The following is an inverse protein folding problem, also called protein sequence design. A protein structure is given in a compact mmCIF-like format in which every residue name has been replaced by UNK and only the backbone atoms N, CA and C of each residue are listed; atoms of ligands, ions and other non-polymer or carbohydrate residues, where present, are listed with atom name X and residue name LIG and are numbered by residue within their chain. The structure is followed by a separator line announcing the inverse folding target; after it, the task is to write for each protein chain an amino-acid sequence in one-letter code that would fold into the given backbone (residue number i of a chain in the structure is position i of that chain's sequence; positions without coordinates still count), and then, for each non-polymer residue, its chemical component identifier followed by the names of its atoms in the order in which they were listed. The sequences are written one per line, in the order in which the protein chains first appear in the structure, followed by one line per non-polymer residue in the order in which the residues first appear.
data_IF_686333725777
#
_entry.id   IF_686333725777
#
_cell.length_a   1.000
_cell.length_b   1.000
_cell.length_c   1.000
_cell.angle_alpha   90.00
_cell.angle_beta   90.00
_cell.angle_gamma   90.00
#
_symmetry.space_group_name_H-M   'P 1'
#
loop_
_entity.id
_entity.type
_entity.pdbx_description
1 polymer ?
#
# COMPACT_ATOMS: atom_id res chain seq x y z
N UNK A 1 -10.28 2.94 -9.93
CA UNK A 1 -8.85 4.02 -9.29
C UNK A 1 -8.29 2.98 -8.57
N UNK A 2 -6.60 3.65 -9.09
CA UNK A 2 -5.62 3.35 -8.19
C UNK A 2 -5.21 3.81 -7.00
N UNK A 3 -5.10 2.97 -6.36
CA UNK A 3 -5.25 3.73 -4.54
C UNK A 3 -3.35 3.07 -3.99
N UNK A 4 -2.84 4.30 -3.63
CA UNK A 4 -1.41 3.93 -2.93
C UNK A 4 -1.75 3.99 -1.37
N UNK A 5 -1.44 2.70 -1.17
CA UNK A 5 -1.31 2.50 0.71
C UNK A 5 0.26 3.20 1.25
N UNK A 6 0.28 3.73 1.80
CA UNK A 6 2.00 3.78 2.46
C UNK A 6 1.71 3.58 3.82
N UNK A 7 2.32 2.75 4.22
CA UNK A 7 2.70 1.92 5.73
C UNK A 7 3.56 1.71 5.67
N UNK A 8 5.16 1.94 6.91
CA UNK A 8 6.45 0.96 6.91
C UNK A 8 6.09 -0.57 6.76
N UNK A 9 5.04 -0.92 7.93
CA UNK A 9 4.48 -2.54 8.40
C UNK A 9 2.84 -2.54 7.54
N UNK A 10 2.83 -3.07 6.04
CA UNK A 10 1.45 -3.12 5.82
C UNK A 10 0.70 -4.28 7.12
N UNK A 11 -0.64 -3.86 7.76
CA UNK A 11 -1.21 -4.60 8.37
C UNK A 11 -2.48 -5.01 8.28
N UNK A 12 -3.22 -6.02 9.29
CA UNK A 12 -4.72 -6.67 8.80
C UNK A 12 -5.55 -5.61 8.74
N UNK A 13 -5.06 -4.29 9.24
CA UNK A 13 -6.22 -3.18 8.91
C UNK A 13 -6.33 -2.88 7.20
N UNK A 14 -5.26 -3.10 5.94
CA UNK A 14 -5.27 -2.82 4.80
C UNK A 14 -6.23 -3.56 4.46
N UNK A 15 -6.35 -5.41 4.77
CA UNK A 15 -6.84 -6.51 4.39
C UNK A 15 -8.54 -6.12 4.65
N UNK A 16 -8.74 -5.40 5.71
CA UNK A 16 -10.57 -5.00 5.89
C UNK A 16 -10.66 -4.37 4.88
N UNK A 17 -10.24 -2.83 4.42
CA UNK A 17 -10.23 -2.37 3.17
C UNK A 17 -10.47 -2.73 2.36
N UNK A 18 -9.67 -3.54 1.47
CA UNK A 18 -9.58 -4.63 0.52
C UNK A 18 -11.29 -5.34 0.38
N UNK A 19 -11.40 -6.17 0.95
CA UNK A 19 -12.54 -6.93 1.32
C UNK A 19 -13.60 -6.34 1.59
N UNK A 20 -13.91 -4.57 2.45
CA UNK A 20 -14.89 -4.15 1.82
C UNK A 20 -15.03 -3.26 0.67
N UNK A 21 -13.85 -2.99 -0.30
CA UNK A 21 -14.43 -2.39 -1.82
C UNK A 21 -15.06 -3.44 -2.39
N UNK A 22 -14.42 -5.06 -2.55
CA UNK A 22 -14.83 -6.21 -3.19
C UNK A 22 -16.22 -6.30 -2.88
N UNK A 23 -16.64 -5.99 -1.45
CA UNK A 23 -17.67 -6.66 -0.87
C UNK A 23 -19.04 -5.62 -1.70
N UNK A 24 -18.68 -4.41 -1.59
CA UNK A 24 -19.69 -3.38 -1.65
C UNK A 24 -19.83 -3.03 -3.52
N UNK A 25 -18.94 -3.64 -4.35
CA UNK A 25 -18.70 -4.00 -5.81
C UNK A 25 -18.18 -2.60 -6.20
N UNK A 26 -16.99 -2.01 -5.45
CA UNK A 26 -16.33 -0.66 -5.50
C UNK A 26 -14.77 -1.40 -6.43
N UNK A 27 -14.84 -0.94 -7.84
CA UNK A 27 -13.50 -1.35 -8.56
C UNK A 27 -12.60 -0.75 -7.72
N UNK A 28 -11.40 -1.10 -7.08
CA UNK A 28 -10.31 -0.46 -6.87
C UNK A 28 -9.26 -1.13 -7.09
N UNK A 29 -8.12 -0.35 -7.49
CA UNK A 29 -6.93 -1.13 -7.31
C UNK A 29 -5.67 -0.66 -6.15
N UNK A 30 -5.47 -1.78 -5.72
CA UNK A 30 -4.78 -1.43 -3.95
C UNK A 30 -3.38 -1.32 -4.12
N UNK A 31 -2.11 -0.78 -4.28
CA UNK A 31 -1.37 -0.98 -4.67
C UNK A 31 -0.42 -0.88 -3.10
N UNK A 32 0.29 -1.48 -2.07
CA UNK A 32 1.10 -1.19 -1.31
C UNK A 32 2.52 -0.79 -1.46
N UNK A 33 3.01 0.44 -0.86
CA UNK A 33 4.50 1.06 -0.40
C UNK A 33 4.88 0.71 0.57
N UNK A 34 5.92 -0.33 1.47
CA UNK A 34 5.98 -0.64 2.57
C UNK A 34 7.85 -0.62 2.16
N UNK A 35 8.31 -0.39 3.49
CA UNK A 35 9.83 -0.38 4.23
C UNK A 35 9.57 -1.87 4.95
N UNK A 36 9.15 -2.63 5.51
CA UNK A 36 9.63 -3.71 6.57
C UNK A 36 9.00 -4.90 5.64
N UNK A 37 8.00 -5.94 6.10
CA UNK A 37 7.51 -7.35 5.62
C UNK A 37 5.76 -7.10 4.84
N UNK A 38 5.94 -7.52 4.08
CA UNK A 38 4.82 -7.47 3.48
C UNK A 38 3.49 -8.58 4.49
N UNK A 39 2.35 -8.40 4.16
CA UNK A 39 1.12 -9.53 5.03
C UNK A 39 1.41 -10.93 4.79
N UNK A 40 1.87 -11.38 3.36
CA UNK A 40 2.17 -13.13 3.84
C UNK A 40 3.86 -13.36 4.61
N UNK A 41 4.71 -12.13 4.34
CA UNK A 41 5.94 -12.24 4.98
C UNK A 41 5.67 -12.17 6.83
N UNK A 42 4.65 -11.62 7.09
CA UNK A 42 4.54 -11.45 8.82
C UNK A 42 3.02 -12.45 8.86
N UNK A 43 2.12 -12.46 8.26
CA UNK A 43 0.71 -13.44 8.75
C UNK A 43 0.55 -14.49 7.92
N UNK A 44 1.35 -14.83 7.05
CA UNK A 44 1.77 -16.17 5.86
C UNK A 44 0.34 -15.86 4.75
N UNK A 45 -0.55 -15.28 4.55
CA UNK A 45 -1.55 -14.74 4.06
C UNK A 45 -1.57 -12.84 3.91
N UNK A 46 -2.57 -12.50 3.05
CA UNK A 46 -2.81 -11.44 2.43
C UNK A 46 -2.34 -10.24 1.30
N UNK A 47 -1.06 -10.86 0.76
CA UNK A 47 -1.24 -10.13 -0.88
C UNK A 47 -1.31 -10.52 -1.86
N UNK A 48 -2.40 -11.22 -1.94
CA UNK A 48 -3.55 -11.64 -2.81
C UNK A 48 -4.46 -10.99 -3.12
N UNK A 49 -4.81 -10.17 -1.94
CA UNK A 49 -5.92 -9.56 -1.86
C UNK A 49 -5.67 -8.00 -2.50
N UNK A 50 -3.93 -7.68 -2.65
CA UNK A 50 -3.82 -6.24 -3.04
C UNK A 50 -3.65 -6.58 -5.01
N UNK A 51 -3.03 -5.45 -5.41
CA UNK A 51 -2.50 -5.72 -6.67
C UNK A 51 -1.05 -5.76 -6.75
N UNK A 52 -0.49 -5.26 -5.62
CA UNK A 52 1.29 -4.90 -6.06
C UNK A 52 1.66 -4.55 -4.32
N UNK A 53 2.46 -5.54 -4.28
CA UNK A 53 3.65 -4.76 -2.95
C UNK A 53 4.82 -4.15 -3.83
N UNK A 54 4.97 -3.26 -3.32
CA UNK A 54 6.47 -2.11 -4.06
C UNK A 54 7.43 -2.06 -2.79
N UNK A 55 8.53 -2.52 -2.42
CA UNK A 55 9.49 -2.60 -1.52
C UNK A 55 9.97 -0.95 -1.80
N UNK A 56 9.49 0.09 -0.81
CA UNK A 56 10.06 1.10 -0.64
C UNK A 56 11.78 0.95 0.12
N UNK A 57 12.92 2.02 -0.54
CA UNK A 57 13.86 2.36 0.04
C UNK A 57 13.73 3.58 1.15
N UNK A 58 14.22 3.06 2.55
CA UNK A 58 14.02 4.17 3.33
C UNK A 58 15.09 5.73 2.90
N UNK A 59 16.29 5.34 2.17
CA UNK A 59 17.03 6.48 1.84
C UNK A 59 16.97 6.88 1.01
N UNK A 60 15.82 7.06 0.13
CA UNK A 60 15.23 7.39 -1.16
C UNK A 60 13.92 7.28 -1.50
N UNK A 61 13.01 7.82 -0.24
CA UNK A 61 12.07 7.33 -0.23
C UNK A 61 10.99 8.42 -1.13
N UNK A 62 11.19 9.61 -1.69
CA UNK A 62 10.48 10.74 -2.13
C UNK A 62 10.35 9.84 -3.51
N UNK A 63 11.66 9.44 -4.14
CA UNK A 63 11.81 9.44 -5.43
C UNK A 63 11.22 8.14 -5.65
N UNK A 64 11.03 7.05 -4.88
CA UNK A 64 10.56 5.95 -4.71
C UNK A 64 9.22 5.80 -4.82
N UNK A 65 8.58 7.11 -4.25
CA UNK A 65 6.86 7.26 -3.83
C UNK A 65 6.70 7.67 -5.28
N UNK A 66 7.26 9.09 -5.80
CA UNK A 66 7.32 9.20 -6.86
C UNK A 66 7.47 8.47 -8.45
N UNK A 67 7.95 7.36 -8.42
CA UNK A 67 8.33 6.13 -9.39
C UNK A 67 6.68 5.19 -9.26
N UNK A 68 6.66 4.89 -7.69
CA UNK A 68 5.18 4.44 -7.68
C UNK A 68 4.18 4.90 -8.16
N UNK A 69 4.37 6.02 -7.90
CA UNK A 69 3.26 6.88 -8.07
C UNK A 69 2.85 7.14 -9.78
N UNK A 70 3.76 7.37 -10.65
CA UNK A 70 3.62 7.04 -12.42
C UNK A 70 3.86 5.96 -12.73
N UNK A 71 4.56 4.99 -12.48
CA UNK A 71 4.64 4.07 -12.78
C UNK A 71 2.80 3.02 -12.83
N UNK A 72 2.30 3.23 -11.92
CA UNK A 72 1.07 3.04 -11.83
C UNK A 72 -0.15 3.92 -11.62
N UNK A 73 -0.07 4.90 -12.27
CA UNK A 73 -1.06 6.12 -12.21
C UNK A 73 -1.73 6.61 -11.10
N UNK A 74 -1.30 5.90 -9.86
CA UNK A 74 -1.44 6.55 -8.68
C UNK A 74 -2.82 7.72 -8.31
N UNK A 75 -4.69 7.51 -8.42
CA UNK A 75 -5.38 8.51 -8.30
C UNK A 75 -5.37 9.41 -6.82
N UNK A 76 -4.89 7.90 -5.38
CA UNK A 76 -5.22 8.76 -4.10
C UNK A 76 -3.99 7.84 -3.60
N UNK A 77 -3.46 8.49 -2.57
CA UNK A 77 -2.43 8.26 -1.81
C UNK A 77 -3.09 8.38 -0.32
N UNK A 78 -3.10 7.04 0.27
CA UNK A 78 -3.67 6.94 1.80
C UNK A 78 -2.72 6.24 2.60
N UNK A 79 -2.29 7.30 3.69
CA UNK A 79 -0.97 7.02 4.43
C UNK A 79 -1.76 6.48 5.61
N UNK A 80 -1.29 5.46 6.48
CA UNK A 80 -1.94 4.70 7.32
C UNK A 80 -0.79 4.80 8.61
N UNK A 81 -1.62 5.55 9.80
CA UNK A 81 -0.97 5.97 10.73
C UNK A 81 0.40 7.10 10.91
N UNK A 82 0.04 8.00 11.70
CA UNK A 82 1.20 9.02 11.59
C UNK A 82 1.48 8.64 13.43
N UNK A 83 2.58 9.16 13.24
CA UNK A 83 3.61 9.66 12.68
C UNK A 83 4.52 9.00 11.77
N UNK A 84 3.91 8.74 10.50
CA UNK A 84 4.33 8.44 9.47
C UNK A 84 5.42 9.36 8.58
N UNK A 85 6.94 8.51 8.89
CA UNK A 85 7.88 9.07 7.95
C UNK A 85 7.94 8.83 6.78
N UNK A 86 6.85 8.32 5.88
CA UNK A 86 6.48 7.80 4.68
C UNK A 86 5.23 9.11 3.78
N UNK A 87 5.15 10.13 4.69
CA UNK A 87 4.36 11.32 4.22
C UNK A 87 5.15 12.57 4.26
N UNK A 88 6.56 13.13 5.22
CA UNK A 88 7.11 14.11 5.43
C UNK A 88 7.20 14.55 3.88
#
# INVERSE_FOLDING_TARGET
MNILFLRPQPGIRSLKYALAFKSVGFDVDIIHGYTCKTLTEYYGYGDEYFKKFVKLDLENLEKDIRRVVDRHHVDLIHSQNAPDYLTV
#
